data_IF_053509397190
#
_entry.id   IF_053509397190
#
_cell.length_a   1.000
_cell.length_b   1.000
_cell.length_c   1.000
_cell.angle_alpha   90.00
_cell.angle_beta   90.00
_cell.angle_gamma   90.00
#
_symmetry.space_group_name_H-M   'P 1'
#
loop_
_entity.id
_entity.type
_entity.pdbx_description
1 polymer ?
#
# COMPACT_ATOMS: atom_id res chain seq x y z
N UNK A 1 60.07 2.51 48.45
CA UNK A 1 59.14 1.63 47.50
C UNK A 1 57.88 1.72 47.15
N UNK A 2 57.29 2.33 47.81
CA UNK A 2 55.83 2.88 47.75
C UNK A 2 55.30 3.36 46.74
N UNK A 3 55.66 4.27 45.91
CA UNK A 3 55.38 5.36 45.29
C UNK A 3 55.45 5.11 43.54
N UNK A 4 56.02 4.06 43.16
CA UNK A 4 55.98 3.51 42.03
C UNK A 4 54.81 2.82 41.24
N UNK A 5 54.29 1.58 42.27
CA UNK A 5 52.90 1.65 41.96
C UNK A 5 52.05 1.51 41.69
N UNK A 6 51.81 3.03 42.50
CA UNK A 6 50.33 4.15 42.27
C UNK A 6 49.89 4.59 40.86
N UNK A 7 51.62 4.87 40.38
CA UNK A 7 51.61 5.71 39.05
C UNK A 7 50.84 4.35 37.78
N UNK A 8 50.92 3.18 37.45
CA UNK A 8 50.89 1.73 37.35
C UNK A 8 49.58 1.36 36.83
N UNK A 9 49.21 1.64 38.00
CA UNK A 9 47.45 1.35 38.23
C UNK A 9 46.54 2.05 37.64
N UNK A 10 47.08 3.46 37.68
CA UNK A 10 46.04 5.01 37.11
C UNK A 10 46.04 4.52 35.55
N UNK A 11 47.16 4.29 35.22
CA UNK A 11 47.66 4.23 33.89
C UNK A 11 46.77 3.75 33.17
N UNK A 12 46.89 2.21 33.48
CA UNK A 12 46.10 0.72 33.19
C UNK A 12 44.94 1.10 33.26
N UNK A 13 44.16 2.16 34.32
CA UNK A 13 43.06 2.09 34.25
C UNK A 13 41.99 3.36 33.10
N UNK A 14 42.88 4.05 32.99
CA UNK A 14 42.47 5.32 31.74
C UNK A 14 43.01 4.63 30.84
N UNK A 15 43.55 3.38 30.56
CA UNK A 15 43.41 3.10 28.81
C UNK A 15 42.58 1.82 29.04
N UNK A 16 42.51 1.49 29.82
CA UNK A 16 41.05 0.54 30.05
C UNK A 16 39.30 1.57 29.70
N UNK A 17 39.36 2.43 30.40
CA UNK A 17 38.21 3.49 30.48
C UNK A 17 38.28 3.76 29.23
N UNK A 18 39.01 3.97 28.37
CA UNK A 18 39.40 5.29 26.92
C UNK A 18 39.17 3.66 25.77
N UNK A 19 39.35 3.03 25.70
CA UNK A 19 39.14 1.82 25.26
C UNK A 19 37.34 1.37 24.97
N UNK A 20 36.51 1.73 26.13
CA UNK A 20 35.74 1.37 25.92
C UNK A 20 34.59 2.35 25.51
N UNK A 21 35.16 4.01 25.67
CA UNK A 21 34.37 4.52 25.56
C UNK A 21 34.15 5.12 23.76
N UNK A 22 35.03 4.39 23.12
CA UNK A 22 35.89 3.99 21.50
C UNK A 22 34.73 3.48 21.11
N UNK A 23 34.06 2.18 21.40
CA UNK A 23 33.11 1.56 20.66
C UNK A 23 31.53 2.06 20.74
N UNK A 24 30.42 3.35 21.07
CA UNK A 24 29.51 3.74 21.04
C UNK A 24 29.18 4.73 19.85
N UNK A 25 29.70 5.06 19.11
CA UNK A 25 29.29 5.12 17.78
C UNK A 25 29.05 3.85 16.66
N UNK A 26 28.17 3.11 16.84
CA UNK A 26 27.43 2.93 15.86
C UNK A 26 27.03 4.12 14.19
N UNK A 27 27.35 4.17 13.22
CA UNK A 27 27.02 5.61 12.59
C UNK A 27 25.70 4.72 12.31
N UNK A 28 24.87 5.69 12.87
CA UNK A 28 23.29 5.34 12.03
C UNK A 28 23.83 6.11 10.64
N UNK A 29 23.69 4.83 9.62
CA UNK A 29 23.10 4.82 8.72
C UNK A 29 21.99 5.33 8.27
N UNK A 30 21.48 7.10 8.46
CA UNK A 30 20.18 7.41 7.93
C UNK A 30 20.36 7.23 6.26
N UNK A 31 19.29 5.97 6.35
CA UNK A 31 19.06 5.74 4.95
C UNK A 31 18.77 6.76 4.12
N UNK A 32 19.56 7.19 3.08
CA UNK A 32 19.83 8.55 2.22
C UNK A 32 18.22 7.95 1.31
N UNK A 33 16.84 8.77 1.53
CA UNK A 33 15.63 8.26 0.67
C UNK A 33 16.42 8.37 -0.85
N UNK A 34 16.09 7.18 -1.53
CA UNK A 34 16.03 6.41 -3.07
C UNK A 34 15.03 7.19 -3.90
N UNK A 35 14.85 7.94 -5.01
CA UNK A 35 14.22 8.62 -5.55
C UNK A 35 13.87 7.29 -6.21
N UNK A 36 14.66 6.73 -6.82
CA UNK A 36 14.84 5.86 -8.40
C UNK A 36 15.92 4.39 -7.76
N UNK A 37 15.68 3.45 -8.61
CA UNK A 37 16.25 2.35 -8.62
C UNK A 37 16.41 1.68 -7.02
N UNK A 38 15.19 1.11 -6.41
CA UNK A 38 15.00 0.70 -5.44
C UNK A 38 14.10 -0.80 -6.22
N UNK A 39 14.17 -1.37 -4.81
CA UNK A 39 13.21 -2.64 -5.60
C UNK A 39 11.22 -2.33 -4.75
N UNK A 40 10.67 -3.15 -5.22
CA UNK A 40 9.43 -3.40 -4.29
C UNK A 40 9.17 -4.89 -3.27
N UNK A 41 8.68 -4.44 -2.27
CA UNK A 41 9.47 -6.06 -1.10
C UNK A 41 7.23 -6.11 -1.11
N UNK A 42 6.93 -7.39 -1.12
CA UNK A 42 5.17 -7.67 -0.83
C UNK A 42 5.26 -7.80 0.44
N UNK A 43 4.26 -7.70 0.90
CA UNK A 43 4.02 -8.04 2.09
C UNK A 43 2.65 -8.27 2.58
N UNK A 44 2.54 -9.27 3.76
CA UNK A 44 1.33 -10.23 3.88
C UNK A 44 0.58 -9.13 5.18
N UNK A 45 -0.91 -8.99 5.43
CA UNK A 45 -1.01 -7.95 6.13
C UNK A 45 -2.23 -8.41 7.02
N UNK A 46 -2.27 -9.94 6.62
CA UNK A 46 -2.99 -10.67 7.60
C UNK A 46 -4.54 -11.33 6.76
N UNK A 47 -5.29 -12.01 7.09
CA UNK A 47 -6.62 -12.41 6.86
C UNK A 47 -7.61 -12.14 7.90
N UNK A 48 -9.39 -12.21 7.18
CA UNK A 48 -9.88 -12.32 7.35
C UNK A 48 -11.01 -13.36 7.37
N UNK A 49 -11.72 -13.82 7.77
CA UNK A 49 -13.27 -14.72 7.59
C UNK A 49 -14.24 -13.70 6.23
N UNK A 50 -14.74 -14.20 5.88
CA UNK A 50 -15.54 -14.24 5.00
C UNK A 50 -17.27 -14.46 5.31
N UNK A 51 -18.33 -13.95 5.06
CA UNK A 51 -19.52 -14.20 5.43
C UNK A 51 -19.84 -15.32 4.84
N UNK A 52 -19.45 -15.83 3.71
CA UNK A 52 -19.95 -17.34 3.46
C UNK A 52 -18.94 -18.70 3.66
N UNK A 53 -18.15 -17.76 4.73
CA UNK A 53 -16.83 -19.06 5.11
C UNK A 53 -15.76 -19.35 4.56
N UNK A 54 -15.57 -18.63 3.24
CA UNK A 54 -14.54 -18.10 2.73
C UNK A 54 -13.39 -17.75 3.82
N UNK A 55 -11.79 -17.52 3.05
CA UNK A 55 -11.23 -16.76 4.27
C UNK A 55 -10.28 -15.66 2.98
N UNK A 56 -10.52 -14.67 3.39
CA UNK A 56 -9.70 -13.25 2.47
C UNK A 56 -8.67 -13.46 3.09
N UNK A 57 -7.02 -13.29 2.56
CA UNK A 57 -5.70 -13.24 2.68
C UNK A 57 -5.31 -11.96 1.93
N UNK A 58 -5.22 -10.75 2.92
CA UNK A 58 -5.04 -9.47 2.16
C UNK A 58 -2.94 -9.42 2.21
N UNK A 59 -2.53 -8.41 1.18
CA UNK A 59 -1.55 -8.32 0.54
C UNK A 59 -1.70 -6.97 0.57
N UNK A 60 -0.24 -6.46 0.54
CA UNK A 60 0.11 -5.13 0.42
C UNK A 60 1.42 -5.13 -0.28
N UNK A 61 2.10 -4.00 -0.53
CA UNK A 61 3.94 -3.84 -0.83
C UNK A 61 4.62 -2.30 -0.44
N UNK A 62 5.74 -2.59 -0.07
CA UNK A 62 6.48 -1.09 -0.22
C UNK A 62 7.38 -1.19 -1.07
N UNK A 63 6.95 -0.19 -2.11
CA UNK A 63 8.25 0.07 -3.11
C UNK A 63 8.87 1.35 -2.47
N UNK A 64 10.42 1.17 -2.37
CA UNK A 64 11.37 1.61 -2.05
C UNK A 64 11.70 2.97 -2.18
N UNK A 65 11.31 2.93 -3.51
CA UNK A 65 11.31 4.35 -4.39
C UNK A 65 10.81 5.42 -3.52
N UNK A 66 11.28 6.49 -3.95
CA UNK A 66 10.64 7.85 -3.37
C UNK A 66 9.57 8.06 -4.97
N UNK A 67 9.92 8.27 -5.60
CA UNK A 67 9.38 8.55 -6.90
C UNK A 67 9.30 7.66 -8.12
N UNK A 68 9.73 6.65 -8.23
CA UNK A 68 9.70 5.59 -9.11
C UNK A 68 8.71 4.94 -8.74
N UNK A 69 7.81 4.52 -10.15
CA UNK A 69 6.64 3.76 -10.47
C UNK A 69 7.39 2.63 -11.01
N UNK A 70 7.14 1.32 -10.97
CA UNK A 70 7.70 0.24 -11.19
C UNK A 70 6.29 -0.42 -12.42
N UNK A 71 6.41 -1.12 -13.29
CA UNK A 71 5.55 -1.84 -14.01
C UNK A 71 6.36 -3.50 -14.05
N UNK A 72 5.50 -4.80 -13.83
CA UNK A 72 5.88 -6.09 -13.32
C UNK A 72 4.97 -6.67 -13.71
N UNK A 73 4.92 -7.22 -15.15
CA UNK A 73 3.86 -8.14 -15.31
C UNK A 73 3.52 -9.07 -14.85
N UNK A 74 2.24 -10.06 -15.05
CA UNK A 74 1.74 -11.24 -14.45
C UNK A 74 3.06 -12.54 -14.86
N UNK A 75 3.74 -12.96 -14.22
CA UNK A 75 4.71 -14.10 -14.54
C UNK A 75 6.09 -14.57 -13.75
N UNK A 76 6.93 -14.99 -13.95
CA UNK A 76 8.10 -15.37 -13.09
C UNK A 76 8.82 -14.16 -12.02
N UNK A 77 8.35 -12.43 -12.42
CA UNK A 77 8.67 -11.84 -11.74
C UNK A 77 7.56 -11.09 -11.01
N UNK A 78 6.34 -11.56 -11.08
CA UNK A 78 4.81 -11.45 -10.57
C UNK A 78 3.90 -12.31 -10.28
N UNK A 79 4.73 -13.35 -9.63
CA UNK A 79 3.90 -14.27 -8.99
C UNK A 79 3.19 -14.67 -7.79
N UNK A 80 2.15 -14.51 -8.00
CA UNK A 80 1.32 -15.78 -6.43
C UNK A 80 1.05 -17.34 -6.66
N UNK A 81 1.54 -18.08 -5.92
CA UNK A 81 1.49 -19.29 -5.32
C UNK A 81 0.34 -19.52 -3.95
N UNK A 82 -0.39 -20.53 -4.48
CA UNK A 82 -0.88 -21.34 -5.85
C UNK A 82 -2.06 -20.73 -6.50
N UNK A 83 -1.47 -20.87 -8.05
CA UNK A 83 -2.32 -20.17 -8.95
C UNK A 83 -1.71 -19.09 -9.96
N UNK A 84 -0.61 -18.47 -9.71
CA UNK A 84 0.13 -17.62 -10.52
C UNK A 84 -1.10 -16.35 -10.42
N UNK A 85 -1.87 -16.08 -11.42
CA UNK A 85 -2.34 -15.06 -11.63
C UNK A 85 -3.60 -15.11 -10.16
N UNK A 86 -3.13 -14.24 -9.02
CA UNK A 86 -4.93 -14.37 -8.12
C UNK A 86 -5.00 -12.60 -7.99
N UNK A 87 -4.96 -11.75 -8.81
CA UNK A 87 -5.67 -10.64 -9.12
C UNK A 87 -4.46 -9.58 -8.07
N UNK A 88 -3.17 -9.96 -8.30
CA UNK A 88 -2.14 -8.86 -7.64
C UNK A 88 -1.51 -7.58 -9.18
N UNK A 89 -1.82 -6.41 -8.08
CA UNK A 89 -1.29 -5.62 -9.40
C UNK A 89 -0.17 -5.50 -10.37
N UNK A 90 0.38 -5.18 -11.22
CA UNK A 90 1.48 -5.05 -12.11
C UNK A 90 1.90 -3.95 -12.61
N UNK A 91 1.39 -2.51 -11.82
CA UNK A 91 1.52 -1.13 -11.37
C UNK A 91 1.96 -1.10 -9.98
N UNK A 92 3.03 -0.72 -9.46
CA UNK A 92 3.58 -0.52 -8.24
C UNK A 92 3.86 1.42 -7.70
N UNK A 93 2.99 1.91 -7.22
CA UNK A 93 3.59 2.98 -6.84
C UNK A 93 4.50 3.44 -5.55
N UNK A 94 5.12 4.61 -5.34
CA UNK A 94 5.97 4.73 -4.38
C UNK A 94 5.49 4.61 -2.99
N UNK A 95 6.14 4.49 -2.18
CA UNK A 95 5.97 3.95 -0.77
C UNK A 95 5.23 2.44 -0.39
N UNK A 96 4.56 3.08 1.10
CA UNK A 96 3.90 1.72 1.70
C UNK A 96 2.32 1.75 0.40
N UNK A 97 2.03 0.82 0.51
CA UNK A 97 0.47 0.93 0.21
C UNK A 97 -0.02 -0.95 0.75
N UNK A 98 -0.71 -0.27 1.42
CA UNK A 98 -1.50 -1.47 2.20
C UNK A 98 -3.02 -1.86 1.84
N UNK A 99 -3.11 -3.41 2.02
CA UNK A 99 -4.57 -4.05 1.78
C UNK A 99 -4.52 -3.66 -0.25
N UNK A 100 -3.90 -4.19 -0.93
CA UNK A 100 -3.81 -3.57 -2.29
C UNK A 100 -5.03 -4.70 -2.84
N UNK A 101 -4.72 -5.88 -2.55
CA UNK A 101 -5.40 -7.23 -3.11
C UNK A 101 -5.48 -8.08 -2.10
N UNK A 102 -6.65 -9.05 -2.21
CA UNK A 102 -7.10 -10.52 -1.67
C UNK A 102 -6.76 -11.36 -2.73
N UNK A 103 -6.54 -12.46 -1.58
CA UNK A 103 -6.64 -13.80 -2.69
C UNK A 103 -7.65 -14.57 -1.27
N UNK A 104 -8.88 -15.06 -2.15
CA UNK A 104 -9.88 -16.09 -1.59
C UNK A 104 -9.10 -17.06 -1.86
N UNK A 105 -9.26 -18.51 -0.22
CA UNK A 105 -9.17 -19.38 -0.03
C UNK A 105 -10.31 -20.10 0.64
N UNK A 106 -10.65 -21.22 0.31
CA UNK A 106 -11.69 -21.90 0.85
C UNK A 106 -11.26 -21.76 2.53
N UNK A 107 -12.66 -22.29 2.77
CA UNK A 107 -12.93 -22.50 4.49
C UNK A 107 -11.56 -23.31 5.33
N UNK A 108 -11.70 -24.68 4.32
CA UNK A 108 -10.85 -25.56 4.92
C UNK A 108 -9.28 -25.34 4.07
N UNK A 109 -8.89 -24.52 4.40
CA UNK A 109 -7.78 -23.98 3.97
C UNK A 109 -6.43 -24.77 4.15
N UNK A 110 -6.42 -24.87 6.07
CA UNK A 110 -5.13 -25.75 6.30
C UNK A 110 -4.82 -24.59 7.02
N UNK A 111 -4.28 -24.87 8.14
CA UNK A 111 -2.70 -24.00 8.57
C UNK A 111 -1.93 -23.65 8.02
N UNK A 112 -1.54 -24.88 7.58
CA UNK A 112 -0.29 -25.12 7.56
C UNK A 112 0.52 -24.65 5.85
N UNK A 113 -0.96 -24.85 4.82
CA UNK A 113 -0.87 -24.31 3.71
C UNK A 113 -0.84 -22.48 3.67
N UNK A 114 0.05 -22.15 2.90
CA UNK A 114 0.86 -20.84 2.34
C UNK A 114 0.47 -20.38 0.70
N UNK A 115 -0.51 -19.08 0.93
CA UNK A 115 -0.33 -18.05 0.04
C UNK A 115 1.12 -17.21 -0.48
N UNK A 116 1.54 -17.45 -1.11
CA UNK A 116 2.77 -17.06 -1.25
C UNK A 116 3.04 -15.40 -2.77
N UNK A 117 3.35 -14.70 -2.22
CA UNK A 117 3.39 -13.38 -3.34
C UNK A 117 4.89 -13.01 -3.37
N UNK A 118 5.71 -13.44 -4.78
CA UNK A 118 7.04 -13.28 -5.04
C UNK A 118 6.75 -12.15 -5.95
N UNK A 119 8.11 -11.33 -5.93
CA UNK A 119 8.11 -10.74 -6.61
C UNK A 119 9.97 -9.90 -6.96
N UNK A 120 9.96 -10.06 -8.53
CA UNK A 120 11.68 -10.15 -8.39
C UNK A 120 11.79 -9.08 -9.47
N UNK A 121 12.35 -7.74 -8.90
CA UNK A 121 12.68 -6.42 -9.92
C UNK A 121 14.69 -6.56 -10.11
N UNK A 122 15.32 -6.38 -10.78
CA UNK A 122 16.43 -5.98 -10.69
C UNK A 122 17.31 -7.08 -10.33
N UNK A 123 16.75 -8.28 -10.15
CA UNK A 123 17.36 -9.54 -10.11
C UNK A 123 17.71 -9.33 -8.87
N UNK A 124 16.63 -8.84 -7.77
CA UNK A 124 16.25 -9.41 -6.25
C UNK A 124 14.79 -9.39 -6.28
N UNK A 125 15.25 -10.78 -5.41
CA UNK A 125 13.54 -11.62 -4.97
C UNK A 125 13.34 -11.02 -3.87
N UNK A 126 11.93 -10.92 -3.58
CA UNK A 126 11.25 -10.28 -2.16
C UNK A 126 9.59 -11.70 -2.39
N UNK A 127 9.64 -11.76 -1.38
CA UNK A 127 8.77 -12.55 -0.89
C UNK A 127 7.99 -12.28 0.25
N UNK A 128 6.50 -12.41 0.10
CA UNK A 128 5.80 -12.17 1.10
C UNK A 128 4.86 -13.97 1.26
N UNK A 129 4.64 -14.41 2.43
CA UNK A 129 3.98 -15.60 2.82
C UNK A 129 2.48 -15.07 3.71
N UNK A 130 1.33 -15.47 3.26
CA UNK A 130 0.27 -15.63 3.66
C UNK A 130 -0.39 -17.00 4.34
N UNK A 131 -0.55 -17.50 6.06
CA UNK A 131 -1.06 -17.95 6.53
C UNK A 131 -2.03 -17.72 7.21
N UNK A 132 -2.89 -19.03 7.68
CA UNK A 132 -3.78 -18.35 8.67
C UNK A 132 -3.35 -18.69 10.12
N UNK A 133 -2.45 -18.04 10.51
CA UNK A 133 -1.89 -18.33 12.05
C UNK A 133 -2.55 -16.66 12.60
N UNK A 134 -3.15 -17.57 13.97
CA UNK A 134 -4.01 -16.55 14.91
C UNK A 134 -3.67 -14.99 15.21
N UNK A 135 -2.47 -14.95 15.33
CA UNK A 135 -2.16 -13.35 15.24
C UNK A 135 -1.91 -12.43 14.26
N UNK A 136 -2.11 -13.06 12.90
CA UNK A 136 -3.06 -12.45 11.63
C UNK A 136 -3.85 -12.35 11.32
N UNK A 137 -4.72 -12.80 12.02
CA UNK A 137 -6.17 -12.45 12.01
C UNK A 137 -6.47 -10.77 12.36
N UNK A 138 -7.02 -10.61 10.93
CA UNK A 138 -7.59 -8.73 11.06
C UNK A 138 -9.10 -8.96 11.50
N UNK A 139 -9.55 -7.80 11.63
CA UNK A 139 -10.93 -7.21 11.31
C UNK A 139 -10.49 -5.61 10.83
N UNK A 140 -12.05 -5.36 10.80
CA UNK A 140 -12.29 -4.25 10.62
C UNK A 140 -11.82 -3.06 11.33
N UNK A 141 -11.87 -2.78 12.44
CA UNK A 141 -10.75 -2.26 13.62
C UNK A 141 -9.34 -2.34 13.30
N UNK A 142 -8.93 -3.25 12.91
CA UNK A 142 -7.97 -3.63 12.72
C UNK A 142 -7.34 -2.93 11.95
N UNK A 143 -8.09 -2.59 10.61
CA UNK A 143 -7.81 -1.81 9.14
C UNK A 143 -8.15 -0.72 9.55
N UNK A 144 -8.95 0.03 10.35
CA UNK A 144 -9.08 1.70 10.56
C UNK A 144 -8.06 2.19 11.39
N UNK A 145 -7.31 1.37 12.19
CA UNK A 145 -6.19 1.58 13.22
C UNK A 145 -4.69 1.54 12.18
N UNK A 146 -4.86 0.56 10.99
CA UNK A 146 -3.60 0.48 10.54
C UNK A 146 -3.35 1.86 9.22
N UNK A 147 -4.51 2.28 9.31
CA UNK A 147 -4.78 3.61 8.09
C UNK A 147 -4.42 4.96 8.75
N UNK A 148 -4.90 5.10 10.24
CA UNK A 148 -4.77 5.81 10.74
C UNK A 148 -6.16 7.00 10.98
N UNK A 149 -7.08 5.68 10.74
CA UNK A 149 -8.60 6.97 11.29
C UNK A 149 -9.48 6.72 12.43
N UNK A 150 -8.85 6.29 13.03
CA UNK A 150 -9.20 5.73 14.51
C UNK A 150 -10.01 4.59 14.48
N UNK A 151 -10.36 4.44 15.32
CA UNK A 151 -11.69 3.34 15.37
C UNK A 151 -12.83 4.03 15.93
N UNK A 152 -14.01 3.70 14.75
CA UNK A 152 -14.69 3.82 15.00
C UNK A 152 -15.93 2.62 14.40
N UNK A 153 -16.37 2.42 15.41
CA UNK A 153 -17.03 0.91 14.97
C UNK A 153 -17.92 0.92 14.32
N UNK A 154 -19.13 2.09 14.49
CA UNK A 154 -20.19 2.03 13.29
C UNK A 154 -19.68 2.80 12.08
N UNK A 155 -18.70 2.99 11.75
CA UNK A 155 -18.16 3.26 10.43
C UNK A 155 -18.75 2.36 9.19
N UNK A 156 -18.83 2.49 8.35
CA UNK A 156 -19.26 1.74 7.03
C UNK A 156 -17.76 2.02 5.96
N UNK A 157 -17.45 0.66 4.76
CA UNK A 157 -16.60 1.52 3.82
C UNK A 157 -17.55 2.14 3.43
N UNK A 158 -17.15 3.09 2.08
CA UNK A 158 -17.60 3.95 1.19
C UNK A 158 -18.34 2.98 0.09
N UNK A 159 -19.60 3.13 -0.72
CA UNK A 159 -20.10 2.53 -1.83
C UNK A 159 -20.04 3.41 -3.16
N UNK A 160 -20.05 2.73 -4.07
CA UNK A 160 -19.62 3.10 -5.64
C UNK A 160 -21.77 3.47 -5.63
N UNK A 161 -22.22 4.74 -6.83
CA UNK A 161 -23.54 4.50 -6.58
C UNK A 161 -23.27 4.49 -8.12
N UNK A 162 -22.30 5.08 -8.67
CA UNK A 162 -22.13 4.95 -10.17
C UNK A 162 -20.91 5.05 -10.57
N UNK A 163 -20.40 4.49 -11.89
CA UNK A 163 -19.04 4.44 -12.54
C UNK A 163 -19.23 3.62 -13.93
N UNK A 164 -17.91 4.20 -14.30
CA UNK A 164 -17.38 3.87 -15.96
C UNK A 164 -17.50 2.56 -16.02
N UNK A 165 -18.31 1.70 -17.18
CA UNK A 165 -17.99 0.40 -17.49
C UNK A 165 -17.17 -0.36 -18.15
N UNK A 166 -16.68 -1.76 -18.26
CA UNK A 166 -15.40 -1.88 -18.73
C UNK A 166 -15.57 -1.37 -20.79
N UNK A 167 -14.47 -1.08 -21.17
CA UNK A 167 -14.51 -0.21 -22.39
C UNK A 167 -13.39 -0.72 -23.61
N UNK A 168 -13.72 -0.34 -24.88
CA UNK A 168 -12.41 -0.94 -25.78
C UNK A 168 -12.11 0.37 -26.36
N UNK A 169 -11.19 0.72 -26.74
CA UNK A 169 -10.15 1.90 -27.47
C UNK A 169 -9.12 1.43 -28.68
N UNK A 170 -9.40 2.08 -29.63
CA UNK A 170 -8.23 2.11 -30.33
C UNK A 170 -6.89 3.44 -30.66
N UNK A 171 -5.51 3.00 -30.21
CA UNK A 171 -4.82 3.87 -30.20
C UNK A 171 -5.11 4.67 -31.33
N UNK A 172 -5.12 6.12 -31.16
CA UNK A 172 -4.27 6.67 -30.22
C UNK A 172 -5.47 7.34 -29.52
N UNK A 173 -6.36 6.93 -29.62
CA UNK A 173 -7.85 7.50 -28.43
C UNK A 173 -7.38 7.25 -27.30
N UNK A 174 -8.02 8.24 -26.28
CA UNK A 174 -8.18 8.52 -24.84
C UNK A 174 -9.55 7.64 -24.66
N UNK A 175 -9.62 7.35 -23.34
CA UNK A 175 -10.74 6.84 -22.62
C UNK A 175 -11.00 7.55 -21.45
N UNK A 176 -12.37 7.98 -21.34
CA UNK A 176 -12.79 9.05 -19.92
C UNK A 176 -13.57 8.18 -18.84
N UNK A 177 -13.42 8.18 -17.76
CA UNK A 177 -13.60 7.36 -16.80
C UNK A 177 -14.04 8.26 -15.94
N UNK A 178 -15.60 7.80 -15.22
CA UNK A 178 -16.17 8.21 -14.04
C UNK A 178 -16.49 7.25 -12.81
N UNK A 179 -16.41 7.99 -11.69
CA UNK A 179 -16.84 7.06 -10.70
C UNK A 179 -17.45 8.33 -9.34
N UNK A 180 -18.72 7.90 -8.98
CA UNK A 180 -19.14 8.48 -8.20
C UNK A 180 -19.57 7.21 -7.11
N UNK A 181 -19.00 8.06 -5.57
CA UNK A 181 -19.38 7.33 -4.39
C UNK A 181 -19.78 8.12 -3.56
N UNK A 182 -20.41 7.23 -2.46
CA UNK A 182 -21.24 8.02 -1.08
C UNK A 182 -20.64 7.40 0.05
N UNK A 183 -20.94 7.60 1.20
CA UNK A 183 -20.13 7.67 2.69
C UNK A 183 -21.29 8.00 3.31
N UNK A 184 -21.67 7.04 4.90
CA UNK A 184 -22.00 7.17 5.52
C UNK A 184 -21.50 8.56 6.60
N UNK A 185 -20.45 9.38 6.18
CA UNK A 185 -20.10 10.34 7.28
C UNK A 185 -19.01 10.34 7.88
N UNK A 186 -18.47 9.49 8.25
CA UNK A 186 -17.85 8.10 9.32
C UNK A 186 -16.52 8.16 8.55
N UNK A 187 -15.18 8.10 9.53
CA UNK A 187 -15.36 8.46 10.84
C UNK A 187 -15.24 10.56 10.73
N UNK A 188 -16.01 10.63 11.85
CA UNK A 188 -16.35 12.34 11.77
C UNK A 188 -14.98 12.66 11.97
N UNK A 189 -14.63 13.84 10.42
CA UNK A 189 -13.55 15.03 10.94
C UNK A 189 -13.29 15.04 12.17
N UNK A 190 -11.75 14.65 12.49
CA UNK A 190 -10.93 15.13 13.70
C UNK A 190 -11.21 16.82 13.50
N UNK A 191 -12.20 17.67 14.46
CA UNK A 191 -11.72 19.21 15.01
C UNK A 191 -9.97 19.52 15.36
N UNK A 192 -9.33 19.97 14.53
CA UNK A 192 -8.18 20.33 15.18
C UNK A 192 -8.43 21.21 16.18
N UNK A 193 -7.98 20.68 17.61
CA UNK A 193 -8.58 21.91 18.33
C UNK A 193 -7.23 22.54 18.73
N UNK A 194 -6.92 23.73 18.68
CA UNK A 194 -6.09 24.59 19.01
C UNK A 194 -4.63 24.25 18.92
N UNK A 195 -4.37 24.16 17.16
CA UNK A 195 -3.18 24.54 16.83
C UNK A 195 -3.18 25.47 16.01
N UNK A 196 -2.88 27.20 16.83
CA UNK A 196 -2.74 28.32 15.32
C UNK A 196 -2.38 27.92 14.11
N UNK A 197 -3.02 27.85 13.09
CA UNK A 197 -2.83 28.47 12.11
C UNK A 197 -1.47 27.39 11.07
N UNK A 198 -1.60 26.13 11.44
CA UNK A 198 -0.75 25.83 10.19
C UNK A 198 -1.77 24.73 9.43
N UNK A 199 -1.97 25.71 7.76
CA UNK A 199 -3.11 25.23 7.38
C UNK A 199 -2.23 23.63 6.02
N UNK A 200 -3.30 23.02 6.94
CA UNK A 200 -3.09 21.47 7.05
C UNK A 200 -4.89 21.45 5.87
N UNK A 201 -4.42 20.63 4.99
CA UNK A 201 -5.52 19.96 4.59
C UNK A 201 -6.67 19.87 5.68
N UNK A 202 -8.24 20.76 5.24
CA UNK A 202 -9.16 20.00 5.99
C UNK A 202 -9.33 18.68 6.01
N UNK A 203 -10.01 17.89 6.81
CA UNK A 203 -10.52 16.86 6.88
C UNK A 203 -11.88 16.43 5.83
N UNK A 204 -11.12 15.74 4.88
CA UNK A 204 -11.43 15.95 3.10
C UNK A 204 -12.96 14.67 3.58
N UNK A 205 -13.27 14.10 4.50
CA UNK A 205 -14.40 13.12 4.68
C UNK A 205 -14.02 11.92 3.41
N UNK A 206 -14.68 11.99 2.41
CA UNK A 206 -14.90 11.00 1.51
C UNK A 206 -14.22 11.47 0.07
N UNK A 207 -13.45 10.83 -0.14
CA UNK A 207 -12.09 10.81 -1.02
C UNK A 207 -12.41 9.91 -2.82
N UNK A 208 -11.90 10.11 -3.86
CA UNK A 208 -12.15 9.15 -4.79
C UNK A 208 -11.03 9.67 -6.21
N UNK A 209 -10.38 8.71 -6.32
CA UNK A 209 -8.94 8.72 -7.12
C UNK A 209 -9.50 7.76 -8.39
N UNK A 210 -8.20 7.53 -8.97
CA UNK A 210 -8.07 6.71 -10.30
C UNK A 210 -6.53 6.50 -9.82
N UNK A 211 -6.75 4.45 -10.30
CA UNK A 211 -5.06 4.48 -9.96
C UNK A 211 -4.74 3.78 -11.61
N UNK A 212 -3.29 3.51 -11.79
CA UNK A 212 -3.61 2.40 -12.72
C UNK A 212 -3.26 0.77 -12.10
N UNK A 213 -4.00 -0.14 -11.85
CA UNK A 213 -3.81 -1.09 -11.19
C UNK A 213 -2.99 -2.07 -12.22
N UNK A 214 -3.42 -2.66 -13.24
CA UNK A 214 -2.94 -3.66 -14.53
C UNK A 214 -2.62 -3.30 -15.36
N UNK A 215 -2.49 -4.01 -16.11
CA UNK A 215 -1.74 -3.27 -17.60
C UNK A 215 -0.15 -3.56 -18.31
N UNK A 216 0.10 -3.09 -19.27
CA UNK A 216 1.53 -3.10 -19.82
C UNK A 216 1.59 -1.73 -19.44
N UNK A 217 3.02 -0.63 -19.36
CA UNK A 217 3.50 0.28 -18.91
C UNK A 217 2.71 1.43 -19.93
N UNK A 218 2.94 2.75 -19.56
CA UNK A 218 2.82 4.01 -20.65
C UNK A 218 1.09 4.21 -20.29
N UNK A 219 0.68 4.20 -19.29
CA UNK A 219 -0.52 5.01 -19.29
C UNK A 219 -0.09 5.85 -18.55
N UNK A 220 -1.12 6.85 -18.70
CA UNK A 220 -1.33 8.51 -17.96
C UNK A 220 -2.85 8.68 -17.57
N UNK A 221 -3.08 9.25 -16.41
CA UNK A 221 -4.26 9.23 -15.76
C UNK A 221 -4.02 11.17 -16.04
N UNK A 222 -5.14 11.38 -16.13
CA UNK A 222 -5.11 13.23 -16.45
C UNK A 222 -6.60 14.07 -16.31
N UNK A 223 -7.27 14.33 -15.38
CA UNK A 223 -6.27 14.60 -14.37
C UNK A 223 -6.12 13.62 -13.38
N UNK A 224 -4.76 13.58 -13.00
CA UNK A 224 -4.76 12.19 -11.65
C UNK A 224 -4.56 13.37 -10.17
N UNK A 225 -6.16 13.72 -10.29
CA UNK A 225 -6.27 14.18 -8.67
C UNK A 225 -6.98 13.49 -8.18
N UNK A 226 -7.47 13.57 -6.97
CA UNK A 226 -8.11 13.50 -5.93
C UNK A 226 -9.49 14.13 -5.96
N UNK A 227 -10.50 13.80 -6.06
CA UNK A 227 -11.96 14.01 -5.90
C UNK A 227 -12.04 13.75 -4.65
N UNK A 228 -12.31 14.97 -3.80
CA UNK A 228 -13.03 14.86 -2.16
C UNK A 228 -14.30 15.80 -2.09
N UNK A 229 -14.95 15.27 -0.62
CA UNK A 229 -16.02 16.19 -0.71
C UNK A 229 -16.63 15.13 1.42
N UNK A 230 -17.32 16.29 2.01
CA UNK A 230 -17.92 15.48 2.88
C UNK A 230 -19.95 15.59 2.79
N UNK A 231 -20.11 14.65 3.27
CA UNK A 231 -21.60 14.19 3.85
C UNK A 231 -22.56 14.60 2.30
N UNK A 232 -21.86 14.47 1.43
CA UNK A 232 -22.29 14.27 -0.03
C UNK A 232 -21.91 13.27 -0.92
N UNK A 233 -22.22 12.77 -2.25
CA UNK A 233 -21.29 12.21 -3.00
C UNK A 233 -20.59 12.74 -3.82
N UNK A 234 -19.37 12.24 -4.03
CA UNK A 234 -18.36 12.33 -4.58
C UNK A 234 -17.95 11.95 -6.05
N UNK A 235 -17.68 12.44 -6.74
CA UNK A 235 -17.93 11.89 -8.43
C UNK A 235 -16.21 12.22 -8.62
N UNK A 236 -15.51 11.44 -8.90
CA UNK A 236 -14.29 11.39 -10.09
C UNK A 236 -14.00 11.17 -11.22
N UNK A 237 -13.25 12.20 -12.59
CA UNK A 237 -13.32 11.95 -13.43
C UNK A 237 -11.86 12.20 -14.07
N UNK A 238 -11.49 11.07 -15.00
CA UNK A 238 -9.97 11.01 -15.66
C UNK A 238 -10.15 10.99 -16.75
N UNK A 239 -9.27 11.35 -17.80
CA UNK A 239 -9.08 10.40 -19.39
C UNK A 239 -7.94 9.97 -18.79
N UNK A 240 -7.73 8.39 -19.42
CA UNK A 240 -6.64 7.66 -19.57
C UNK A 240 -6.57 7.60 -20.91
N UNK A 241 -5.00 7.76 -20.97
CA UNK A 241 -4.22 7.74 -22.34
C UNK A 241 -3.05 6.61 -22.54
N UNK A 242 -2.91 5.57 -23.48
CA UNK A 242 -2.32 4.39 -23.45
C UNK A 242 -1.17 4.47 -24.75
N UNK A 243 -0.19 3.76 -24.55
CA UNK A 243 1.36 3.98 -25.60
C UNK A 243 0.88 2.89 -26.36
N UNK A 244 0.98 1.31 -25.45
CA UNK A 244 0.54 0.15 -26.58
C UNK A 244 -1.05 -0.56 -25.96
N UNK A 245 -1.31 -1.53 -27.08
CA UNK A 245 -2.09 -2.70 -27.25
C UNK A 245 -2.19 -3.31 -25.60
N UNK A 246 -2.95 -3.16 -25.33
CA UNK A 246 -3.22 -4.68 -24.15
C UNK A 246 -4.46 -4.42 -23.39
N UNK A 247 -4.78 -5.10 -22.60
CA UNK A 247 -5.99 -5.40 -21.35
C UNK A 247 -5.66 -4.19 -19.82
N UNK A 248 -6.02 -3.41 -19.90
CA UNK A 248 -5.87 -2.77 -19.07
C UNK A 248 -7.17 -2.44 -17.64
N UNK A 249 -6.26 -2.43 -16.39
CA UNK A 249 -7.23 -2.27 -15.17
C UNK A 249 -7.08 -0.95 -14.47
N UNK A 250 -8.27 -0.29 -14.73
CA UNK A 250 -7.93 1.15 -13.58
C UNK A 250 -8.88 0.99 -12.79
N UNK A 251 -8.04 1.24 -11.70
CA UNK A 251 -9.36 1.08 -10.62
C UNK A 251 -9.58 2.55 -9.73
N UNK A 252 -10.94 2.80 -9.36
CA UNK A 252 -11.10 4.15 -8.79
C UNK A 252 -10.77 3.39 -6.91
N UNK A 253 -10.66 4.23 -6.51
CA UNK A 253 -10.27 3.91 -4.91
C UNK A 253 -11.16 5.32 -4.03
N UNK A 254 -12.46 4.61 -3.38
CA UNK A 254 -12.78 5.21 -2.43
C UNK A 254 -12.71 5.35 -1.31
N UNK A 255 -12.52 6.52 -0.27
CA UNK A 255 -11.60 6.34 0.70
C UNK A 255 -12.52 7.56 2.08
N UNK A 256 -12.71 6.81 2.85
CA UNK A 256 -13.32 7.26 4.18
C UNK A 256 -11.81 8.41 4.88
N UNK A 257 -10.52 7.40 4.49
CA UNK A 257 -9.63 7.98 5.84
C UNK A 257 -9.35 6.45 6.24
N UNK A 258 -10.31 6.02 6.59
CA UNK A 258 -10.25 4.37 7.53
C UNK A 258 -10.70 3.63 6.77
N UNK A 259 -11.22 3.57 5.87
CA UNK A 259 -12.12 2.08 4.89
C UNK A 259 -11.72 2.77 3.51
N UNK A 260 -11.62 1.33 2.81
CA UNK A 260 -12.00 1.71 1.06
C UNK A 260 -12.41 1.10 0.48
N UNK A 261 -12.87 1.50 -0.61
CA UNK A 261 -14.03 0.46 -1.76
C UNK A 261 -13.12 0.43 -3.08
N UNK A 262 -13.24 -0.22 -3.93
CA UNK A 262 -12.68 -0.24 -5.18
C UNK A 262 -13.91 -0.76 -6.46
N UNK A 263 -13.22 0.21 -7.12
CA UNK A 263 -13.88 0.16 -8.91
C UNK A 263 -13.28 -0.57 -9.38
N UNK A 264 -13.06 -1.93 -10.55
CA UNK A 264 -12.42 -1.98 -11.38
C UNK A 264 -12.62 -2.15 -12.76
N UNK A 265 -11.89 -0.88 -13.93
CA UNK A 265 -12.54 -0.98 -15.08
C UNK A 265 -11.62 -1.23 -16.01
N UNK A 266 -12.38 -2.54 -16.52
CA UNK A 266 -11.21 -3.03 -17.40
C UNK A 266 -11.32 -2.41 -19.02
N UNK A 267 -10.28 -1.81 -19.74
CA UNK A 267 -10.12 -0.82 -20.55
C UNK A 267 -9.60 -2.13 -22.07
N UNK A 268 -9.47 -2.57 -23.07
CA UNK A 268 -9.07 -3.17 -24.07
C UNK A 268 -8.88 -2.25 -25.08
N UNK A 269 -7.43 -1.96 -24.98
CA UNK A 269 -6.80 -0.79 -26.33
C UNK A 269 -6.49 -1.86 -27.38
N UNK A 270 -6.71 -1.37 -28.41
CA UNK A 270 -6.75 -2.32 -29.64
C UNK A 270 -5.20 -1.15 -30.57
#
# INVERSE_FOLDING_TARGET
MRKRWLLVSTGILVYLTSNVLLRAQVPYASEVPMDRGQDVTPAFEGWMPNADGTISMYFGYMNRNYKEELDIPIGPENNVEPGGDRGQPTHFYPRRQRMVFSVVVPKDWGLDKKVVWTLTIRGKTNVAKGWLQPEWQIDKEVIMQQTGGGSDSQNQPPVFVSGSESQTANLPNTVTLTATAQDDGRPKPRRVRDIEDVGGPEPSGLSVRWIIYRGPAGVTLSPGTVSSGYQKPVTSVTTASFKLPGIYVLRAIASDGSLSTYRDVTVTVK
#
